data_IF_230515214052
#
_entry.id   IF_230515214052
#
_cell.length_a   1.000
_cell.length_b   1.000
_cell.length_c   1.000
_cell.angle_alpha   90.00
_cell.angle_beta   90.00
_cell.angle_gamma   90.00
#
_symmetry.space_group_name_H-M   'P 1'
#
loop_
_entity.id
_entity.type
_entity.pdbx_description
1 polymer ?
#
# COMPACT_ATOMS: atom_id res chain seq x y z
N UNK A 1 -15.64 22.37 -25.28
CA UNK A 1 -14.23 22.20 -24.53
C UNK A 1 -14.75 21.27 -23.64
N UNK A 2 -14.18 20.06 -23.14
CA UNK A 2 -14.37 18.60 -22.14
C UNK A 2 -14.81 19.90 -20.57
N UNK A 3 -16.29 18.72 -20.40
CA UNK A 3 -16.03 19.40 -19.06
C UNK A 3 -15.37 19.08 -18.31
N UNK A 4 -15.21 20.16 -17.13
CA UNK A 4 -14.30 19.29 -15.65
C UNK A 4 -14.43 17.70 -15.17
N UNK A 5 -15.42 17.61 -15.30
CA UNK A 5 -15.89 15.95 -15.33
C UNK A 5 -15.64 14.87 -15.79
N UNK A 6 -14.79 15.29 -17.48
CA UNK A 6 -14.17 14.53 -18.20
C UNK A 6 -12.90 14.18 -18.02
N UNK A 7 -12.17 15.66 -17.36
CA UNK A 7 -10.77 15.75 -16.92
C UNK A 7 -10.66 14.98 -15.56
N UNK A 8 -11.39 14.75 -14.69
CA UNK A 8 -11.53 14.02 -13.21
C UNK A 8 -11.28 12.60 -13.84
N UNK A 9 -12.24 12.16 -14.93
CA UNK A 9 -12.46 10.76 -15.38
C UNK A 9 -11.40 10.26 -15.87
N UNK A 10 -10.59 10.98 -16.77
CA UNK A 10 -9.41 10.72 -17.30
C UNK A 10 -8.20 10.80 -16.52
N UNK A 11 -8.11 11.45 -15.56
CA UNK A 11 -7.20 11.45 -14.55
C UNK A 11 -7.07 10.18 -13.72
N UNK A 12 -8.17 9.96 -13.65
CA UNK A 12 -8.33 8.58 -12.49
C UNK A 12 -8.21 7.10 -12.88
N UNK A 13 -8.57 7.14 -14.72
CA UNK A 13 -8.09 6.09 -15.62
C UNK A 13 -6.60 6.28 -15.96
N UNK A 14 -6.36 7.65 -15.73
CA UNK A 14 -4.55 7.26 -16.64
C UNK A 14 -3.86 6.85 -15.50
N UNK A 15 -4.51 6.83 -13.96
CA UNK A 15 -3.23 6.57 -12.56
C UNK A 15 -3.91 5.36 -12.55
N UNK A 16 -4.94 4.50 -12.80
CA UNK A 16 -5.30 3.09 -12.73
C UNK A 16 -4.12 2.70 -13.98
N UNK A 17 -4.09 3.23 -15.07
CA UNK A 17 -2.97 2.41 -15.57
C UNK A 17 -1.54 2.43 -15.24
N UNK A 18 -1.08 3.80 -14.86
CA UNK A 18 0.29 3.91 -14.56
C UNK A 18 0.39 3.03 -13.14
N UNK A 19 -0.22 2.43 -12.37
CA UNK A 19 -0.25 1.82 -10.89
C UNK A 19 -0.50 0.44 -11.61
N UNK A 20 -1.30 -0.39 -12.72
CA UNK A 20 -1.18 -1.32 -13.32
C UNK A 20 -0.04 -2.12 -14.24
N UNK A 21 0.91 -1.11 -14.57
CA UNK A 21 2.04 -1.30 -15.29
C UNK A 21 3.11 -1.09 -14.45
N UNK A 22 3.14 -0.14 -13.85
CA UNK A 22 4.09 -0.38 -12.99
C UNK A 22 4.08 -2.01 -12.02
N UNK A 23 3.03 -2.70 -11.44
CA UNK A 23 2.68 -3.38 -10.99
C UNK A 23 3.20 -5.20 -11.88
N UNK A 24 3.12 -4.76 -13.32
CA UNK A 24 3.86 -5.99 -14.18
C UNK A 24 4.91 -6.37 -13.64
N UNK A 25 5.72 -5.98 -13.30
CA UNK A 25 6.86 -6.17 -12.93
C UNK A 25 7.35 -7.22 -11.76
N UNK A 26 6.21 -7.45 -10.91
CA UNK A 26 5.62 -8.46 -9.92
C UNK A 26 4.90 -9.39 -10.42
N UNK A 27 3.77 -8.86 -11.11
CA UNK A 27 2.49 -9.37 -11.66
C UNK A 27 2.37 -9.09 -13.06
N UNK A 28 2.83 -10.19 -14.12
CA UNK A 28 3.02 -9.90 -15.33
C UNK A 28 1.15 -9.94 -16.13
N UNK A 29 0.20 -10.27 -15.44
CA UNK A 29 -1.39 -10.11 -16.11
C UNK A 29 -1.85 -8.72 -14.98
N UNK A 30 -1.14 -7.87 -14.32
CA UNK A 30 -1.75 -6.75 -13.94
C UNK A 30 -2.28 -5.67 -14.88
N UNK A 31 -3.56 -5.95 -14.92
CA UNK A 31 -4.38 -4.55 -16.06
C UNK A 31 -5.54 -3.68 -15.44
N UNK A 32 -5.48 -2.70 -15.51
CA UNK A 32 -6.63 -1.84 -15.25
C UNK A 32 -7.52 -2.23 -16.05
N UNK A 33 -8.80 -2.20 -14.93
CA UNK A 33 -10.34 -2.82 -15.43
C UNK A 33 -10.99 -1.45 -16.04
N UNK A 34 -10.64 0.08 -16.29
CA UNK A 34 -11.13 1.06 -17.09
C UNK A 34 -12.26 1.64 -16.49
N UNK A 35 -12.94 2.76 -16.78
CA UNK A 35 -13.19 3.94 -16.03
C UNK A 35 -14.90 3.32 -15.97
N UNK A 36 -15.80 3.38 -15.16
CA UNK A 36 -16.94 2.93 -14.80
C UNK A 36 -17.48 1.92 -14.85
N UNK A 37 -16.38 0.36 -14.63
CA UNK A 37 -16.44 -0.64 -14.10
C UNK A 37 -16.44 -1.07 -12.82
N UNK A 38 -18.10 -1.81 -12.42
CA UNK A 38 -18.06 -2.64 -10.58
C UNK A 38 -16.63 -3.03 -10.76
N UNK A 39 -16.09 -3.28 -9.41
CA UNK A 39 -15.60 -3.97 -8.90
C UNK A 39 -13.95 -3.29 -8.61
N UNK A 40 -12.70 -4.50 -8.49
CA UNK A 40 -11.56 -3.72 -8.34
C UNK A 40 -10.58 -3.11 -9.79
N UNK A 41 -10.19 -2.05 -9.25
CA UNK A 41 -9.61 -1.14 -10.03
C UNK A 41 -8.32 -1.78 -11.01
N UNK A 42 -7.52 -3.01 -10.65
CA UNK A 42 -6.78 -3.51 -10.98
C UNK A 42 -7.01 -4.80 -10.81
N UNK A 43 -6.60 -5.78 -12.22
CA UNK A 43 -7.10 -7.03 -11.77
C UNK A 43 -6.01 -7.56 -12.38
N UNK A 44 -6.17 -8.88 -11.76
CA UNK A 44 -4.86 -10.01 -12.01
C UNK A 44 -3.21 -10.06 -11.20
N UNK A 45 -3.98 -9.67 -9.96
CA UNK A 45 -3.11 -9.27 -8.56
C UNK A 45 -3.31 -9.79 -7.34
N UNK A 46 -2.81 -10.37 -6.70
CA UNK A 46 -3.72 -10.78 -5.39
C UNK A 46 -3.82 -10.18 -4.24
N UNK A 47 -4.22 -8.82 -4.65
CA UNK A 47 -4.55 -7.95 -3.60
C UNK A 47 -6.10 -7.25 -4.42
N UNK A 48 -6.75 -6.64 -3.68
CA UNK A 48 -7.52 -5.55 -4.32
C UNK A 48 -7.26 -4.01 -3.65
N UNK A 49 -7.49 -3.77 -5.06
CA UNK A 49 -6.50 -2.16 -5.34
C UNK A 49 -7.51 -1.03 -5.40
N UNK A 50 -7.67 -0.04 -5.11
CA UNK A 50 -8.56 0.83 -4.93
C UNK A 50 -7.55 2.48 -5.55
N UNK A 51 -7.33 2.89 -6.52
CA UNK A 51 -6.98 4.08 -6.62
C UNK A 51 -7.65 5.05 -7.20
N UNK A 52 -7.41 6.02 -6.11
CA UNK A 52 -7.75 7.17 -6.28
C UNK A 52 -6.76 8.66 -6.56
N UNK A 53 -7.05 9.79 -7.62
CA UNK A 53 -6.54 10.42 -7.99
C UNK A 53 -7.72 11.59 -7.97
N UNK A 54 -7.62 12.04 -6.53
CA UNK A 54 -8.36 13.49 -6.28
C UNK A 54 -7.71 14.16 -5.39
N UNK A 55 -8.00 15.76 -5.60
CA UNK A 55 -7.70 17.00 -4.72
C UNK A 55 -8.16 16.64 -3.06
N UNK A 56 -9.39 15.79 -3.13
CA UNK A 56 -9.55 15.82 -1.69
C UNK A 56 -9.35 14.37 -1.46
N UNK A 57 -9.34 14.19 0.17
CA UNK A 57 -8.91 12.93 0.57
C UNK A 57 -9.46 12.28 1.99
N UNK A 58 -10.39 11.01 1.58
CA UNK A 58 -11.48 10.68 2.19
C UNK A 58 -10.88 9.14 2.29
N UNK A 59 -9.89 9.05 3.32
CA UNK A 59 -9.78 7.83 3.23
C UNK A 59 -9.90 6.45 3.80
N UNK A 60 -11.56 6.44 4.73
CA UNK A 60 -12.16 5.86 5.42
C UNK A 60 -13.13 5.21 3.94
N UNK A 61 -13.56 6.52 3.47
CA UNK A 61 -14.48 6.04 2.33
C UNK A 61 -13.70 4.76 1.28
N UNK A 62 -12.74 5.37 1.09
CA UNK A 62 -11.76 4.85 -0.02
C UNK A 62 -11.81 3.21 0.38
N UNK A 63 -10.92 3.13 1.54
CA UNK A 63 -10.74 2.03 2.27
C UNK A 63 -11.91 0.75 2.23
N UNK A 64 -13.06 1.44 2.76
CA UNK A 64 -14.43 0.90 2.59
C UNK A 64 -14.68 0.60 0.97
N UNK A 65 -14.79 0.92 0.01
CA UNK A 65 -14.92 0.96 -1.49
C UNK A 65 -13.88 -0.26 -1.82
N UNK A 66 -12.90 -0.14 -1.08
CA UNK A 66 -11.54 -1.25 -1.88
C UNK A 66 -11.99 -2.28 -0.77
N UNK A 67 -12.55 -2.61 0.53
CA UNK A 67 -13.16 -3.84 0.98
C UNK A 67 -14.16 -4.03 0.70
N UNK A 68 -15.26 -3.42 -0.30
CA UNK A 68 -16.18 -4.14 -0.89
C UNK A 68 -16.39 -4.99 -1.94
N UNK A 69 -15.36 -5.00 -2.34
CA UNK A 69 -14.63 -5.43 -3.98
C UNK A 69 -13.14 -6.51 -3.69
N UNK A 70 -13.16 -7.20 -2.69
CA UNK A 70 -12.28 -7.54 -2.08
C UNK A 70 -12.19 -9.10 -1.92
N UNK A 71 -13.34 -9.67 -2.16
CA UNK A 71 -13.32 -11.01 -1.90
C UNK A 71 -12.39 -11.44 -0.80
N UNK A 72 -12.01 -12.11 -0.45
CA UNK A 72 -10.95 -12.97 0.13
C UNK A 72 -9.75 -12.26 0.26
N UNK A 73 -9.09 -11.23 -0.57
CA UNK A 73 -8.05 -10.76 -0.60
C UNK A 73 -7.98 -9.50 0.42
N UNK A 74 -6.51 -9.49 0.33
CA UNK A 74 -6.07 -7.81 1.56
C UNK A 74 -6.34 -6.51 0.18
N UNK A 75 -7.11 -5.67 1.02
CA UNK A 75 -7.88 -4.22 0.55
C UNK A 75 -6.43 -3.27 0.61
N UNK A 76 -6.29 -2.58 -0.20
CA UNK A 76 -5.51 -1.17 0.16
C UNK A 76 -5.70 -0.24 -1.01
N UNK A 77 -5.59 1.28 -0.56
CA UNK A 77 -6.01 2.11 -1.70
C UNK A 77 -4.82 2.93 -1.85
N UNK A 78 -4.49 2.86 -3.43
CA UNK A 78 -3.76 4.08 -3.74
C UNK A 78 -3.75 5.39 -4.13
N UNK A 79 -3.59 6.38 -3.44
CA UNK A 79 -3.71 7.48 -3.86
C UNK A 79 -2.45 8.78 -4.91
N UNK A 80 -2.76 8.63 -5.89
CA UNK A 80 -2.27 10.19 -6.24
C UNK A 80 -2.16 11.49 -5.73
N UNK A 81 -1.64 12.11 -5.30
CA UNK A 81 -1.99 13.08 -4.67
C UNK A 81 -1.25 14.33 -5.62
N UNK A 82 -2.06 15.57 -5.46
CA UNK A 82 -1.79 16.89 -6.17
C UNK A 82 -0.37 17.34 -6.19
N UNK A 83 0.43 17.25 -7.04
CA UNK A 83 1.67 17.79 -7.92
C UNK A 83 2.72 16.48 -7.88
N UNK A 84 1.80 15.13 -7.62
CA UNK A 84 2.37 13.76 -7.68
C UNK A 84 2.61 13.70 -9.60
N UNK A 85 3.45 13.19 -9.96
CA UNK A 85 3.50 12.76 -11.37
C UNK A 85 3.21 11.63 -11.76
N UNK A 86 3.93 10.57 -13.04
CA UNK A 86 3.57 9.85 -13.06
C UNK A 86 4.14 8.49 -13.05
N UNK A 87 4.56 8.73 -11.66
CA UNK A 87 5.49 7.59 -10.85
C UNK A 87 5.16 6.94 -9.86
N UNK A 88 4.27 5.56 -9.51
CA UNK A 88 3.61 5.14 -8.88
C UNK A 88 4.40 4.42 -8.12
N UNK A 89 5.54 4.74 -7.95
CA UNK A 89 6.49 4.81 -6.96
C UNK A 89 6.39 5.74 -5.83
N UNK A 90 6.08 6.53 -6.61
CA UNK A 90 5.97 7.54 -5.39
C UNK A 90 4.42 7.75 -4.76
N UNK A 91 3.43 7.02 -5.47
CA UNK A 91 2.07 7.09 -4.70
C UNK A 91 1.77 6.51 -3.36
N UNK A 92 1.02 7.50 -2.64
CA UNK A 92 1.06 7.21 -1.07
C UNK A 92 0.40 5.62 -1.26
N UNK A 93 0.15 4.86 -0.49
CA UNK A 93 -0.78 2.94 -0.25
C UNK A 93 -1.03 3.26 1.62
N UNK A 94 -2.20 3.50 1.82
CA UNK A 94 -2.86 2.92 3.28
C UNK A 94 -3.65 1.74 2.87
N UNK A 95 -3.92 1.18 4.18
CA UNK A 95 -4.73 -0.10 4.39
C UNK A 95 -4.91 0.15 5.80
N UNK A 96 -5.78 -0.80 6.45
CA UNK A 96 -6.12 -1.12 7.62
C UNK A 96 -4.83 -1.71 8.58
N UNK A 97 -4.67 -1.22 9.57
CA UNK A 97 -3.54 -1.31 10.40
C UNK A 97 -4.08 -2.51 11.04
N UNK A 98 -4.23 -3.53 10.76
CA UNK A 98 -4.36 -5.18 11.16
C UNK A 98 -3.85 -5.84 10.21
N UNK A 99 -4.57 -5.20 8.84
CA UNK A 99 -3.80 -6.04 7.40
C UNK A 99 -2.40 -6.19 7.41
N UNK A 100 -2.13 -4.73 7.54
CA UNK A 100 -0.81 -4.36 7.40
C UNK A 100 0.34 -5.53 8.42
N UNK A 101 -0.30 -5.53 9.62
CA UNK A 101 0.27 -6.17 10.74
C UNK A 101 0.36 -7.55 10.53
N UNK A 102 -0.57 -8.29 10.04
CA UNK A 102 -0.72 -9.51 9.38
C UNK A 102 0.47 -9.29 8.40
N UNK A 103 0.63 -8.97 7.39
CA UNK A 103 1.58 -8.94 6.52
C UNK A 103 2.94 -8.89 6.91
N UNK A 104 3.48 -8.17 7.72
CA UNK A 104 4.47 -7.87 8.78
C UNK A 104 4.81 -9.39 9.28
N UNK A 105 4.04 -9.52 9.72
CA UNK A 105 4.26 -10.73 10.73
C UNK A 105 4.57 -12.25 9.71
N UNK A 106 3.84 -12.19 8.67
CA UNK A 106 3.98 -12.91 7.72
C UNK A 106 5.43 -13.22 7.61
N UNK A 107 5.86 -12.30 7.38
CA UNK A 107 6.92 -12.14 6.41
C UNK A 107 8.02 -11.97 7.36
N UNK A 108 7.98 -11.85 8.73
CA UNK A 108 8.69 -11.98 9.97
C UNK A 108 8.78 -13.03 10.89
N UNK A 109 8.28 -14.03 10.78
CA UNK A 109 7.78 -14.84 11.76
C UNK A 109 8.59 -15.62 12.80
N UNK A 110 9.80 -15.18 13.14
CA UNK A 110 10.83 -15.49 13.46
C UNK A 110 11.51 -14.23 14.67
N UNK A 111 10.16 -13.16 14.37
CA UNK A 111 10.84 -11.77 15.24
C UNK A 111 10.21 -11.81 16.43
N UNK A 112 10.26 -12.03 17.18
CA UNK A 112 9.88 -12.66 18.82
C UNK A 112 10.82 -10.94 19.08
N UNK A 113 9.85 -10.02 19.71
CA UNK A 113 11.19 -8.78 20.17
C UNK A 113 11.88 -9.76 21.74
N UNK A 114 12.83 -9.56 21.03
CA UNK A 114 14.42 -9.80 22.15
C UNK A 114 14.61 -8.57 22.92
N UNK A 115 14.86 -8.94 24.13
CA UNK A 115 15.49 -7.59 25.38
C UNK A 115 16.67 -7.67 25.22
N UNK A 116 17.46 -5.89 24.80
CA UNK A 116 18.76 -5.97 25.29
C UNK A 116 19.42 -6.26 26.38
N UNK A 117 20.28 -7.06 26.05
CA UNK A 117 20.91 -7.56 27.58
C UNK A 117 22.17 -6.64 28.63
N UNK A 118 21.71 -5.44 27.87
CA UNK A 118 22.63 -4.49 28.80
C UNK A 118 21.73 -3.28 29.30
N UNK A 119 20.63 -3.05 28.64
CA UNK A 119 19.45 -2.44 29.49
C UNK A 119 18.35 -2.86 29.97
N UNK A 120 17.67 -4.25 29.54
CA UNK A 120 16.72 -4.82 29.09
C UNK A 120 15.12 -4.31 28.21
N UNK A 121 15.54 -3.31 27.49
CA UNK A 121 15.15 -2.50 26.67
C UNK A 121 14.58 -3.20 25.66
N UNK A 122 13.62 -3.19 24.63
CA UNK A 122 13.48 -3.57 23.26
C UNK A 122 14.75 -3.67 22.19
N UNK A 123 14.88 -4.51 21.59
CA UNK A 123 15.78 -4.70 20.58
C UNK A 123 14.92 -4.26 19.62
N UNK A 124 15.34 -3.81 18.41
CA UNK A 124 15.18 -3.18 16.87
C UNK A 124 15.70 -4.33 15.86
N UNK A 125 15.23 -5.03 15.46
CA UNK A 125 15.04 -6.06 14.83
C UNK A 125 16.51 -6.91 14.86
N UNK A 126 16.86 -7.06 16.07
CA UNK A 126 17.77 -7.99 17.08
C UNK A 126 19.59 -7.14 16.78
N UNK A 127 19.18 -5.95 16.33
CA UNK A 127 20.76 -4.86 15.92
C UNK A 127 20.58 -4.19 17.02
N UNK A 128 19.69 -3.23 17.10
CA UNK A 128 19.89 -1.96 17.92
C UNK A 128 18.61 -1.67 19.24
N UNK A 129 19.23 -1.91 20.11
CA UNK A 129 18.27 -1.01 21.62
C UNK A 129 17.40 -0.11 21.31
N UNK A 130 16.18 -0.07 21.28
CA UNK A 130 15.03 1.02 21.41
C UNK A 130 15.53 2.10 22.64
N UNK A 131 16.10 1.74 23.96
CA UNK A 131 16.55 2.48 24.70
C UNK A 131 17.58 2.91 25.15
N UNK A 132 18.93 2.11 24.69
CA UNK A 132 20.31 2.76 24.80
C UNK A 132 20.64 3.18 23.86
N UNK A 133 20.56 2.70 22.35
CA UNK A 133 20.63 2.94 21.14
C UNK A 133 22.18 1.91 20.99
N UNK A 134 22.38 1.18 21.43
CA UNK A 134 23.49 0.26 21.51
C UNK A 134 23.17 -0.84 20.87
N UNK A 135 24.06 -1.08 19.79
CA UNK A 135 23.74 -2.35 18.73
C UNK A 135 23.92 -3.31 19.51
N UNK A 136 23.11 -4.71 19.59
CA UNK A 136 22.87 -5.41 19.71
C UNK A 136 24.39 -6.53 19.01
N UNK A 137 25.09 -5.76 19.37
CA UNK A 137 26.64 -6.61 18.78
C UNK A 137 26.39 -8.19 19.96
N UNK A 138 26.26 -9.30 18.95
CA UNK A 138 26.39 -10.62 19.52
C UNK A 138 27.96 -10.32 19.61
N UNK A 139 28.65 -10.56 20.42
CA UNK A 139 30.03 -10.68 21.05
C UNK A 139 30.03 -12.26 21.43
N UNK A 140 30.05 -13.33 19.95
CA UNK A 140 30.85 -14.42 20.60
C UNK A 140 31.69 -14.66 21.69
#
# INVERSE_FOLDING_TARGET
>A
MPSMANHRKHRGYKTQRVVADWLKQWYPYAESTGAGRQGEDITGIPFSIEVKARSDFQPLAWIKQAESNKGGKIAFVVSRCNGQGENAEEYLAFMRLGDLMKILQERAPNNEPTRCKQCGGWMIENSICHTCHQGGISLA
#
